data_IF_192349645515
#
_entry.id   IF_192349645515
#
_cell.length_a   1.000
_cell.length_b   1.000
_cell.length_c   1.000
_cell.angle_alpha   90.00
_cell.angle_beta   90.00
_cell.angle_gamma   90.00
#
_symmetry.space_group_name_H-M   'P 1'
#
loop_
_entity.id
_entity.type
_entity.pdbx_description
1 polymer ?
#
# COMPACT_ATOMS: atom_id res chain seq x y z
N UNK A 1 10.76 15.34 10.62
CA UNK A 1 9.72 15.00 10.33
C UNK A 1 8.92 14.58 11.29
N UNK A 2 7.56 15.17 11.12
CA UNK A 2 6.53 14.80 11.86
C UNK A 2 5.52 13.55 11.74
N UNK A 3 5.80 12.16 12.70
CA UNK A 3 5.30 10.78 12.29
C UNK A 3 3.60 11.77 12.52
N UNK A 4 2.73 11.02 11.02
CA UNK A 4 1.15 10.80 11.53
C UNK A 4 0.85 9.70 11.81
N UNK A 5 0.60 9.67 12.81
CA UNK A 5 0.01 8.65 14.01
C UNK A 5 -1.63 8.79 13.87
N UNK A 6 -2.14 7.49 12.96
CA UNK A 6 -3.21 7.10 12.50
C UNK A 6 -4.59 6.60 13.72
N UNK A 7 -3.38 5.89 14.18
CA UNK A 7 -4.21 4.55 15.39
C UNK A 7 -2.80 4.42 15.92
N UNK A 8 -3.61 4.24 17.90
CA UNK A 8 -2.44 4.12 18.59
C UNK A 8 -3.36 3.56 19.87
N UNK A 9 -2.52 2.30 20.56
CA UNK A 9 -3.05 1.57 21.40
C UNK A 9 -2.05 0.91 21.87
N UNK A 10 -2.16 -0.05 23.11
CA UNK A 10 -1.16 -0.37 23.76
C UNK A 10 -0.43 -1.47 22.86
N UNK A 11 -1.24 -2.33 22.07
CA UNK A 11 -0.64 -3.87 21.02
C UNK A 11 -0.22 -3.16 19.79
N UNK A 12 -1.29 -2.16 19.44
CA UNK A 12 -1.29 -1.70 17.92
C UNK A 12 -0.21 -0.14 17.29
N UNK A 13 0.05 0.08 16.79
CA UNK A 13 -0.01 1.38 15.67
C UNK A 13 0.03 1.64 14.39
N UNK A 14 -0.66 2.53 14.50
CA UNK A 14 -1.07 2.43 12.52
C UNK A 14 -0.54 4.16 12.06
N UNK A 15 0.23 4.40 11.47
CA UNK A 15 0.91 5.58 11.21
C UNK A 15 0.56 6.28 9.54
N UNK A 16 0.65 7.24 9.09
CA UNK A 16 0.55 7.55 7.52
C UNK A 16 2.29 6.84 7.14
N UNK A 17 2.40 6.45 6.20
CA UNK A 17 3.79 6.42 5.10
C UNK A 17 3.42 7.44 4.69
N UNK A 18 4.40 8.27 3.95
CA UNK A 18 4.30 9.50 2.97
C UNK A 18 4.88 8.59 1.86
N UNK A 19 5.01 9.44 0.50
CA UNK A 19 5.71 8.77 -0.97
C UNK A 19 7.28 8.58 -0.83
N UNK A 20 7.78 7.71 -1.37
CA UNK A 20 9.11 8.06 -1.35
C UNK A 20 9.77 7.19 -0.44
N UNK A 21 9.13 6.95 0.96
CA UNK A 21 9.95 6.68 2.26
C UNK A 21 9.79 5.03 2.27
N UNK A 22 11.01 4.57 2.46
CA UNK A 22 11.27 3.11 2.94
C UNK A 22 9.87 2.89 4.38
N UNK A 23 9.50 1.42 4.34
CA UNK A 23 8.67 0.90 5.38
C UNK A 23 10.50 0.71 6.68
N UNK A 24 11.11 -0.78 6.28
CA UNK A 24 12.48 -1.13 6.87
C UNK A 24 13.66 -0.76 5.79
N UNK A 25 14.69 -1.16 6.50
CA UNK A 25 15.64 -0.32 6.19
C UNK A 25 16.13 -1.10 5.34
N UNK A 26 16.77 -0.68 4.22
CA UNK A 26 17.52 -1.46 2.74
C UNK A 26 18.91 -1.00 2.74
N UNK A 27 19.72 -1.30 1.96
CA UNK A 27 20.84 -1.41 1.41
C UNK A 27 21.41 0.34 0.94
N UNK A 28 20.53 0.86 1.03
CA UNK A 28 20.67 2.67 0.84
C UNK A 28 21.02 3.13 1.93
N UNK A 29 20.41 2.82 2.97
CA UNK A 29 20.98 3.42 4.33
C UNK A 29 20.11 4.11 4.54
N UNK A 30 18.99 5.23 3.75
CA UNK A 30 17.88 6.10 4.23
C UNK A 30 16.56 5.31 5.49
N UNK A 31 16.77 6.65 5.94
CA UNK A 31 16.18 6.70 7.45
C UNK A 31 14.52 5.59 6.96
N UNK A 32 14.01 4.65 7.69
CA UNK A 32 13.13 4.22 7.44
C UNK A 32 11.71 4.74 8.12
N UNK A 33 10.31 3.98 7.66
CA UNK A 33 9.45 4.51 8.62
C UNK A 33 9.54 3.56 9.88
N UNK A 34 9.86 2.34 9.93
CA UNK A 34 10.17 1.60 11.02
C UNK A 34 10.65 2.44 12.07
N UNK A 35 11.87 2.38 11.87
CA UNK A 35 12.93 3.31 13.22
C UNK A 35 12.47 4.51 13.55
N UNK A 36 11.58 5.43 12.44
CA UNK A 36 10.99 6.96 13.30
C UNK A 36 9.67 6.28 14.06
N UNK A 37 8.74 5.01 13.63
CA UNK A 37 7.87 4.97 14.94
C UNK A 37 8.68 4.11 16.30
N UNK A 38 9.80 3.41 16.12
CA UNK A 38 10.74 2.78 17.19
C UNK A 38 11.01 4.27 17.79
N UNK A 39 11.69 5.60 17.34
CA UNK A 39 11.92 6.54 17.91
C UNK A 39 10.80 7.25 18.76
N UNK A 40 9.90 7.15 18.53
CA UNK A 40 8.21 7.87 18.47
C UNK A 40 8.42 7.08 20.03
N UNK A 41 7.81 5.83 19.61
CA UNK A 41 7.85 4.86 20.90
C UNK A 41 8.25 5.01 21.92
N UNK A 42 9.75 5.04 21.93
CA UNK A 42 10.95 5.10 22.70
C UNK A 42 10.47 6.82 23.45
N UNK A 43 10.64 7.58 22.69
CA UNK A 43 10.63 9.17 23.53
C UNK A 43 8.92 9.63 24.21
N UNK A 44 8.06 8.76 23.61
CA UNK A 44 6.56 8.98 24.14
C UNK A 44 6.19 8.35 25.44
N UNK A 45 7.13 7.32 25.50
CA UNK A 45 6.72 6.04 26.66
C UNK A 45 7.84 6.20 27.62
N UNK A 46 8.91 6.88 26.95
CA UNK A 46 9.73 7.18 28.07
C UNK A 46 11.33 5.97 28.46
N UNK A 47 10.93 4.76 27.13
CA UNK A 47 11.49 3.59 27.36
C UNK A 47 12.60 3.38 27.60
N UNK A 48 13.55 2.97 28.65
CA UNK A 48 14.97 2.90 28.70
C UNK A 48 15.86 2.17 27.96
N UNK A 49 14.88 1.15 26.84
CA UNK A 49 16.08 0.42 26.25
C UNK A 49 15.40 0.12 24.80
N UNK A 50 15.46 -1.10 24.34
CA UNK A 50 14.73 -1.35 22.82
C UNK A 50 13.63 -1.42 22.80
N UNK A 51 12.93 -0.82 21.79
CA UNK A 51 11.50 -0.93 21.49
C UNK A 51 11.36 -1.98 20.77
N UNK A 52 10.34 -2.68 21.11
CA UNK A 52 9.58 -3.94 20.43
C UNK A 52 8.53 -2.95 19.32
N UNK A 53 8.98 -3.56 17.83
CA UNK A 53 8.17 -3.15 17.08
C UNK A 53 8.08 -4.22 15.80
N UNK A 54 6.73 -4.91 15.72
CA UNK A 54 6.57 -6.13 14.88
C UNK A 54 6.33 -5.38 13.67
N UNK A 55 6.64 -5.91 12.29
CA UNK A 55 6.94 -5.62 11.06
C UNK A 55 5.42 -6.48 10.88
N UNK A 56 3.95 -5.71 10.38
CA UNK A 56 2.95 -6.75 9.78
C UNK A 56 2.86 -7.30 8.38
N UNK A 57 2.93 -5.52 7.58
CA UNK A 57 3.21 -5.65 6.16
C UNK A 57 4.29 -4.20 5.82
N UNK A 58 4.49 -3.89 4.04
CA UNK A 58 4.87 -3.55 3.80
C UNK A 58 3.76 -2.47 2.39
N UNK A 59 4.64 -1.43 2.51
CA UNK A 59 3.96 -0.69 1.39
C UNK A 59 5.55 -0.40 0.21
N UNK A 60 5.33 -0.50 -1.05
CA UNK A 60 6.24 -0.38 -2.08
C UNK A 60 6.88 1.57 -1.43
N UNK A 61 8.24 1.39 -1.94
CA UNK A 61 8.83 3.17 -1.80
C UNK A 61 7.57 3.82 -2.73
N UNK A 62 7.19 4.10 -3.36
CA UNK A 62 6.85 5.24 -3.63
C UNK A 62 5.14 5.05 -3.81
N UNK A 63 4.06 4.30 -3.04
CA UNK A 63 3.48 4.26 -2.17
C UNK A 63 3.09 4.90 -1.30
N UNK A 64 2.29 5.89 -0.65
CA UNK A 64 1.64 6.09 0.27
C UNK A 64 0.78 5.65 1.31
N UNK A 65 0.40 5.87 2.64
CA UNK A 65 -1.15 5.80 3.09
C UNK A 65 -0.58 4.34 4.15
N UNK A 66 -1.75 3.75 4.76
CA UNK A 66 -2.24 2.83 5.74
C UNK A 66 -1.04 2.00 5.87
N UNK A 67 -0.25 2.04 7.37
CA UNK A 67 0.75 0.94 7.40
C UNK A 67 0.35 0.92 9.19
N UNK A 68 0.11 -0.32 9.21
CA UNK A 68 0.03 -1.08 10.39
C UNK A 68 1.54 -1.86 11.10
N UNK A 69 1.70 -1.63 12.42
CA UNK A 69 2.90 -2.54 13.20
C UNK A 69 1.94 -2.77 14.10
N UNK A 70 2.57 -4.31 15.24
CA UNK A 70 2.55 -4.20 16.69
C UNK A 70 3.42 -4.08 17.50
N UNK A 71 3.29 -3.51 18.66
CA UNK A 71 3.46 -3.29 19.62
C UNK A 71 4.09 -4.30 20.51
N UNK A 72 3.41 -5.88 20.43
CA UNK A 72 3.78 -6.69 21.69
C UNK A 72 3.79 -8.23 20.41
N UNK A 73 4.90 -8.66 20.69
CA UNK A 73 5.12 -9.77 19.76
C UNK A 73 3.12 -11.06 19.84
N UNK A 74 2.91 -11.23 21.32
CA UNK A 74 1.33 -11.41 21.18
C UNK A 74 0.47 -10.69 20.35
N UNK A 75 0.29 -9.60 19.39
CA UNK A 75 -0.62 -8.89 18.57
C UNK A 75 0.41 -9.03 17.47
N UNK A 76 1.96 -9.04 17.52
CA UNK A 76 2.63 -9.46 15.99
C UNK A 76 2.08 -11.08 15.09
N UNK A 77 1.87 -11.65 16.10
CA UNK A 77 1.64 -13.07 16.14
C UNK A 77 0.34 -13.21 15.71
N UNK A 78 -1.02 -12.75 16.13
CA UNK A 78 -2.30 -12.93 15.51
C UNK A 78 -2.35 -11.93 14.81
N UNK A 79 -2.09 -11.09 14.52
CA UNK A 79 -2.16 -10.24 13.01
C UNK A 79 -1.24 -10.47 12.11
N UNK A 80 -0.20 -11.02 12.19
CA UNK A 80 0.61 -11.86 10.92
C UNK A 80 -0.55 -12.91 10.61
N UNK A 81 -1.13 -13.85 11.45
CA UNK A 81 -2.23 -14.55 11.09
C UNK A 81 -3.15 -14.16 10.11
N UNK A 82 -3.73 -13.13 10.51
CA UNK A 82 -4.85 -12.48 9.78
C UNK A 82 -4.36 -11.97 8.49
N UNK A 83 -2.80 -11.78 8.10
CA UNK A 83 -2.44 -10.93 7.03
C UNK A 83 -2.37 -12.45 6.16
N UNK A 84 -1.95 -13.49 6.61
CA UNK A 84 -1.59 -14.36 5.79
C UNK A 84 -2.99 -15.46 5.79
N UNK A 85 -4.04 -15.49 6.29
CA UNK A 85 -4.83 -15.77 5.87
C UNK A 85 -6.65 -14.86 5.19
N UNK A 86 -5.95 -13.85 5.02
CA UNK A 86 -6.28 -12.87 3.99
C UNK A 86 -7.14 -12.26 4.94
N UNK A 87 -7.92 -12.49 6.07
CA UNK A 87 -8.76 -11.37 6.50
C UNK A 87 -8.79 -10.28 6.84
N UNK A 88 -7.73 -9.69 6.63
CA UNK A 88 -7.65 -7.84 6.34
C UNK A 88 -8.13 -7.47 5.14
N UNK A 89 -9.02 -6.57 5.38
CA UNK A 89 -9.37 -5.76 4.81
C UNK A 89 -8.80 -4.73 3.82
N UNK A 90 -8.09 -4.26 3.07
CA UNK A 90 -7.04 -3.54 2.17
C UNK A 90 -7.91 -3.13 1.39
N UNK A 91 -8.34 -1.59 1.64
CA UNK A 91 -8.59 -0.31 0.32
C UNK A 91 -7.60 0.56 0.11
N UNK A 92 -7.40 0.40 -1.56
CA UNK A 92 -6.35 1.67 -2.20
C UNK A 92 -7.06 2.36 -2.74
N UNK A 93 -6.50 3.60 -2.85
CA UNK A 93 -7.39 4.51 -4.08
C UNK A 93 -6.16 4.46 -4.94
N UNK A 94 -6.49 4.74 -6.39
CA UNK A 94 -5.69 5.02 -7.51
C UNK A 94 -5.96 5.83 -8.84
N UNK A 95 -5.62 6.50 -8.93
CA UNK A 95 -5.58 7.37 -10.23
C UNK A 95 -4.50 6.65 -11.48
N UNK A 96 -5.39 6.55 -12.74
CA UNK A 96 -4.62 5.52 -13.72
C UNK A 96 -4.75 6.28 -15.15
N UNK A 97 -4.49 6.26 -16.04
CA UNK A 97 -4.51 6.77 -17.34
C UNK A 97 -5.57 5.92 -18.05
N UNK A 98 -6.43 6.58 -18.73
CA UNK A 98 -7.39 6.05 -19.17
C UNK A 98 -8.67 5.64 -18.52
N UNK A 99 -9.39 5.26 -19.67
CA UNK A 99 -10.66 4.29 -18.80
C UNK A 99 -11.17 2.92 -18.97
N UNK A 100 -10.89 2.59 -17.63
CA UNK A 100 -11.46 0.61 -17.82
C UNK A 100 -12.50 0.71 -18.25
N UNK A 101 -13.11 -0.04 -19.41
CA UNK A 101 -14.16 -0.68 -20.28
C UNK A 101 -14.93 -1.14 -19.24
N UNK A 102 -14.72 -1.45 -18.07
CA UNK A 102 -15.48 -2.12 -17.20
C UNK A 102 -16.06 -0.98 -15.98
N UNK A 103 -17.60 -0.64 -15.18
CA UNK A 103 -17.32 0.08 -14.22
C UNK A 103 -16.10 -0.70 -12.73
N UNK A 104 -16.63 -1.82 -12.82
CA UNK A 104 -15.96 -2.95 -11.58
C UNK A 104 -15.38 -3.99 -12.55
N UNK A 105 -14.45 -4.69 -11.95
CA UNK A 105 -14.55 -5.86 -12.03
C UNK A 105 -13.14 -6.62 -11.35
N UNK A 106 -12.95 -7.81 -11.15
CA UNK A 106 -11.87 -8.81 -10.61
C UNK A 106 -10.78 -8.97 -11.66
N UNK A 107 -9.41 -8.73 -11.56
CA UNK A 107 -8.56 -9.03 -11.79
C UNK A 107 -7.53 -10.38 -11.36
N UNK A 108 -7.96 -11.26 -12.46
CA UNK A 108 -7.24 -12.42 -11.08
C UNK A 108 -5.87 -12.65 -12.56
N UNK A 109 -4.59 -12.87 -12.23
CA UNK A 109 -3.48 -12.69 -12.96
C UNK A 109 -2.37 -13.72 -11.91
N UNK A 110 -1.19 -14.02 -12.86
CA UNK A 110 -0.20 -14.93 -12.49
C UNK A 110 0.82 -13.55 -12.63
N UNK A 111 1.67 -13.91 -11.50
CA UNK A 111 2.83 -12.87 -11.23
C UNK A 111 4.06 -13.64 -10.95
N UNK A 112 5.12 -12.69 -11.94
CA UNK A 112 6.36 -13.12 -11.94
C UNK A 112 7.10 -12.10 -11.49
N UNK A 113 8.28 -12.20 -11.01
CA UNK A 113 9.03 -11.03 -10.24
C UNK A 113 10.75 -11.62 -11.36
N UNK A 114 10.99 -10.06 -11.82
CA UNK A 114 11.91 -10.21 -12.44
C UNK A 114 12.68 -9.28 -10.83
N UNK A 115 13.92 -9.95 -10.42
CA UNK A 115 14.85 -9.47 -9.27
C UNK A 115 16.09 -8.52 -9.64
N UNK A 116 16.10 -8.82 -10.35
CA UNK A 116 17.19 -7.84 -11.09
C UNK A 116 16.89 -6.48 -11.71
N UNK A 117 15.72 -6.18 -12.60
CA UNK A 117 15.07 -4.93 -12.65
C UNK A 117 14.09 -4.64 -11.75
N UNK A 118 13.75 -5.50 -10.75
CA UNK A 118 12.80 -5.28 -9.47
C UNK A 118 11.12 -4.83 -10.07
N UNK A 119 11.15 -5.82 -11.21
CA UNK A 119 10.02 -5.66 -11.71
C UNK A 119 8.96 -6.76 -11.39
N UNK A 120 7.75 -6.48 -11.47
CA UNK A 120 6.59 -7.68 -11.64
C UNK A 120 5.97 -7.44 -13.12
N UNK A 121 5.74 -8.52 -13.52
CA UNK A 121 5.24 -8.70 -14.76
C UNK A 121 3.58 -9.30 -14.50
N UNK A 122 2.60 -9.08 -14.60
CA UNK A 122 1.02 -9.75 -14.70
C UNK A 122 0.74 -10.49 -15.98
N UNK A 123 0.49 -11.79 -15.99
CA UNK A 123 -0.37 -12.49 -17.24
C UNK A 123 -1.24 -13.31 -16.83
N UNK A 124 -1.94 -14.04 -17.43
CA UNK A 124 -3.11 -14.76 -17.45
C UNK A 124 -2.92 -15.95 -17.77
N UNK A 125 -2.53 -16.42 -18.10
CA UNK A 125 -1.12 -18.15 -18.00
C UNK A 125 -0.93 -18.28 -16.54
N UNK A 126 -1.00 -19.33 -15.89
CA UNK A 126 0.13 -19.70 -14.68
C UNK A 126 1.50 -20.31 -15.26
N UNK A 127 2.59 -19.74 -14.79
CA UNK A 127 3.84 -20.33 -15.68
C UNK A 127 4.47 -20.54 -14.52
N UNK A 128 5.56 -21.34 -14.66
CA UNK A 128 6.61 -21.72 -13.62
C UNK A 128 7.22 -20.46 -12.94
N UNK A 129 6.77 -20.71 -11.59
CA UNK A 129 7.39 -19.29 -10.30
C UNK A 129 6.83 -18.28 -10.27
N UNK A 130 5.38 -18.25 -11.35
CA UNK A 130 4.21 -17.36 -10.88
C UNK A 130 3.68 -17.19 -9.71
N UNK A 131 2.67 -16.32 -9.12
CA UNK A 131 1.90 -16.66 -7.94
C UNK A 131 1.11 -16.24 -8.32
N UNK A 132 0.02 -16.72 -8.32
CA UNK A 132 -1.67 -16.02 -8.29
C UNK A 132 -1.81 -15.04 -7.49
N UNK A 133 -2.17 -14.01 -7.90
CA UNK A 133 -2.80 -12.71 -7.49
C UNK A 133 -3.91 -11.88 -7.95
N UNK A 134 -4.81 -11.57 -6.74
CA UNK A 134 -6.36 -11.65 -7.25
C UNK A 134 -6.84 -10.01 -6.52
N UNK A 135 -7.12 -8.73 -7.32
CA UNK A 135 -7.92 -7.96 -6.81
C UNK A 135 -9.15 -7.52 -8.15
N UNK A 136 -10.10 -7.03 -6.65
CA UNK A 136 -11.17 -6.22 -7.34
C UNK A 136 -11.08 -4.67 -7.44
N UNK A 137 -11.76 -3.85 -8.57
CA UNK A 137 -11.55 -2.82 -9.03
C UNK A 137 -12.93 -2.54 -8.63
N UNK A 138 -13.51 -1.41 -8.44
CA UNK A 138 -14.55 -0.17 -8.81
C UNK A 138 -13.93 1.59 -9.26
N UNK A 139 -14.77 2.20 -10.66
CA UNK A 139 -14.30 3.02 -11.09
C UNK A 139 -15.64 3.86 -9.93
N UNK A 140 -14.69 4.94 -9.10
CA UNK A 140 -15.35 6.38 -8.22
C UNK A 140 -15.44 7.07 -9.26
N UNK A 141 -14.39 7.73 -9.80
CA UNK A 141 -14.73 8.98 -11.09
C UNK A 141 -14.21 9.07 -12.45
N UNK A 142 -14.33 9.70 -13.30
CA UNK A 142 -13.79 9.48 -14.24
C UNK A 142 -13.21 11.14 -14.97
N UNK A 143 -11.97 11.46 -15.36
CA UNK A 143 -11.78 12.81 -16.01
C UNK A 143 -11.67 12.79 -17.32
N UNK A 144 -11.15 13.66 -17.61
CA UNK A 144 -10.91 13.73 -19.50
C UNK A 144 -9.92 12.44 -20.02
N UNK A 145 -9.14 12.08 -19.33
CA UNK A 145 -7.63 11.30 -19.65
C UNK A 145 -7.61 10.35 -18.43
N UNK A 146 -8.16 10.24 -17.24
CA UNK A 146 -8.02 9.68 -16.37
C UNK A 146 -8.86 9.30 -15.24
N UNK A 147 -8.76 8.29 -14.75
CA UNK A 147 -9.87 7.82 -13.95
C UNK A 147 -9.37 7.39 -12.38
N UNK A 148 -10.17 7.88 -11.34
CA UNK A 148 -9.90 7.32 -10.00
C UNK A 148 -10.80 5.95 -9.66
N UNK A 149 -9.85 5.05 -8.91
CA UNK A 149 -10.02 3.62 -8.84
C UNK A 149 -10.32 3.65 -7.27
N UNK A 150 -11.31 2.81 -6.94
CA UNK A 150 -11.09 2.08 -5.85
C UNK A 150 -10.92 0.50 -5.73
N UNK A 151 -10.02 0.47 -5.48
CA UNK A 151 -9.38 -1.58 -5.14
C UNK A 151 -9.82 -1.79 -3.87
N UNK A 152 -10.09 -3.43 -4.01
CA UNK A 152 -9.88 -4.69 -3.06
C UNK A 152 -9.13 -5.48 -3.12
N UNK A 153 -8.10 -5.19 -2.54
CA UNK A 153 -6.85 -5.88 -2.72
C UNK A 153 -7.10 -7.36 -1.52
N UNK A 154 -7.25 -8.51 -2.69
CA UNK A 154 -7.22 -9.83 -2.05
C UNK A 154 -5.93 -10.77 -1.29
N UNK A 155 -5.30 -10.06 -2.72
CA UNK A 155 -3.73 -11.14 -2.61
C UNK A 155 -2.73 -9.90 -1.87
N UNK A 156 -1.36 -10.12 -2.01
CA UNK A 156 -0.56 -9.00 -1.44
C UNK A 156 0.94 -9.49 -2.03
N UNK A 157 0.68 -9.53 -3.13
CA UNK A 157 1.90 -9.48 -4.20
C UNK A 157 2.94 -8.62 -4.62
N UNK A 158 4.24 -8.13 -3.96
CA UNK A 158 5.01 -7.52 -4.55
C UNK A 158 4.57 -6.45 -6.22
N UNK A 159 4.71 -5.24 -6.08
CA UNK A 159 3.77 -4.56 -7.01
C UNK A 159 2.84 -4.90 -7.69
N UNK A 160 1.87 -5.78 -6.90
CA UNK A 160 0.34 -6.70 -7.35
C UNK A 160 -0.24 -5.26 -8.37
N UNK A 161 -0.46 -4.50 -7.35
CA UNK A 161 -1.88 -3.57 -8.46
C UNK A 161 -1.32 -2.79 -9.35
N UNK A 162 0.06 -2.37 -9.23
CA UNK A 162 0.49 -1.49 -10.58
C UNK A 162 0.59 -2.73 -11.87
N UNK A 163 1.30 -3.57 -11.37
CA UNK A 163 1.18 -4.48 -12.95
C UNK A 163 0.33 -4.95 -13.15
N UNK A 164 -0.64 -5.27 -12.49
CA UNK A 164 -1.71 -5.63 -13.13
C UNK A 164 -2.32 -4.61 -14.13
N UNK A 165 -2.66 -3.33 -13.22
CA UNK A 165 -3.45 -2.22 -14.05
C UNK A 165 -2.69 -1.76 -15.16
N UNK A 166 -0.87 -2.29 -15.48
CA UNK A 166 -0.71 -1.45 -16.36
C UNK A 166 -1.19 -2.80 -17.30
N UNK A 167 -1.26 -3.93 -16.97
CA UNK A 167 -1.64 -5.13 -17.41
C UNK A 167 -2.38 -5.35 -18.33
N UNK A 168 -3.91 -4.78 -18.08
CA UNK A 168 -4.74 -4.10 -18.57
C UNK A 168 -5.07 -2.69 -19.67
N UNK A 169 -3.47 -1.87 -19.67
CA UNK A 169 -4.05 -1.14 -20.56
C UNK A 169 -3.82 0.34 -19.68
N UNK A 170 -4.39 0.65 -18.36
CA UNK A 170 -4.47 1.29 -17.42
C UNK A 170 -3.54 1.78 -16.18
N UNK A 171 -2.31 2.29 -16.83
CA UNK A 171 -1.02 2.68 -15.50
C UNK A 171 -1.27 3.71 -14.99
N UNK A 172 -1.25 2.92 -13.57
CA UNK A 172 -1.00 4.19 -12.23
C UNK A 172 -0.43 5.74 -12.92
N UNK A 173 -1.01 6.65 -12.70
CA UNK A 173 -0.44 8.29 -12.80
C UNK A 173 0.98 8.00 -11.83
N UNK A 174 1.77 8.77 -12.58
CA UNK A 174 3.34 8.95 -12.19
C UNK A 174 3.72 7.73 -12.11
N UNK A 175 3.41 6.40 -12.55
CA UNK A 175 4.22 4.82 -11.81
C UNK A 175 4.97 4.80 -13.83
N UNK A 176 6.01 5.36 -14.09
CA UNK A 176 6.59 5.19 -15.28
C UNK A 176 7.46 3.48 -15.33
N UNK A 177 7.64 3.10 -14.45
CA UNK A 177 8.03 1.62 -14.47
C UNK A 177 7.11 1.02 -14.35
N UNK A 178 6.05 1.28 -14.67
CA UNK A 178 5.23 0.49 -15.40
C UNK A 178 4.01 0.97 -16.50
N UNK A 179 4.84 1.64 -17.00
CA UNK A 179 4.26 2.45 -18.37
C UNK A 179 3.30 3.64 -18.13
N UNK A 180 3.41 4.09 -17.58
CA UNK A 180 2.86 6.00 -17.02
C UNK A 180 3.45 6.87 -17.87
N UNK A 181 3.06 7.95 -18.80
CA UNK A 181 4.08 8.54 -19.64
C UNK A 181 4.70 9.96 -18.96
N UNK A 182 4.38 10.04 -17.90
CA UNK A 182 4.93 10.91 -16.84
C UNK A 182 5.08 10.58 -15.51
N UNK A 183 6.06 11.43 -14.86
CA UNK A 183 6.10 11.80 -13.19
C UNK A 183 4.94 12.84 -12.83
N UNK A 184 4.43 12.20 -11.46
CA UNK A 184 3.27 13.69 -11.10
C UNK A 184 4.15 14.41 -10.95
N UNK A 185 3.17 15.91 -11.26
CA UNK A 185 3.63 17.34 -11.33
C UNK A 185 4.71 17.77 -10.12
N UNK A 186 4.71 17.09 -8.70
CA UNK A 186 5.03 16.98 -7.65
C UNK A 186 6.18 16.05 -7.54
N UNK A 187 6.68 15.02 -8.45
CA UNK A 187 7.56 14.06 -8.50
C UNK A 187 7.22 12.97 -7.61
N UNK A 188 6.60 13.29 -6.23
CA UNK A 188 6.87 13.11 -5.07
C UNK A 188 6.19 11.27 -5.22
N UNK A 189 6.28 10.26 -5.95
CA UNK A 189 6.35 8.78 -5.66
C UNK A 189 4.94 8.74 -6.94
N UNK A 190 3.90 7.87 -6.91
CA UNK A 190 2.81 7.37 -7.72
C UNK A 190 1.43 8.08 -7.18
N UNK A 191 0.66 7.98 -8.08
CA UNK A 191 -0.77 8.13 -7.21
C UNK A 191 -1.38 6.65 -6.84
N UNK A 192 -0.59 5.61 -5.99
CA UNK A 192 -1.37 5.13 -5.63
C UNK A 192 -1.59 5.15 -3.97
N UNK A 193 -2.49 4.92 -3.05
CA UNK A 193 -2.22 4.93 -1.41
C UNK A 193 -3.11 3.79 -0.87
N UNK A 194 -2.77 3.49 0.26
CA UNK A 194 -2.89 2.51 0.91
C UNK A 194 -3.93 3.28 1.71
N UNK A 195 -5.76 3.29 1.31
CA UNK A 195 -6.98 4.67 2.41
C UNK A 195 -6.89 3.49 3.29
N UNK A 196 -7.43 2.47 3.21
CA UNK A 196 -7.86 1.88 4.33
C UNK A 196 -7.78 0.72 4.84
N UNK A 197 -7.38 0.01 6.18
CA UNK A 197 -6.85 -1.17 6.38
C UNK A 197 -8.37 -1.48 7.57
N UNK A 198 -8.88 -2.98 7.43
CA UNK A 198 -10.01 -3.06 8.69
C UNK A 198 -9.51 -4.41 9.31
N UNK A 199 -9.31 -4.71 10.12
CA UNK A 199 -8.96 -5.76 10.89
C UNK A 199 -9.38 -5.93 12.38
N UNK A 200 -8.94 -7.35 12.61
CA UNK A 200 -9.58 -7.58 14.55
C UNK A 200 -8.70 -7.48 14.91
N UNK A 201 -9.03 -6.70 16.09
CA UNK A 201 -8.41 -6.16 17.25
C UNK A 201 -7.66 -7.41 18.07
N UNK A 202 -6.42 -7.51 18.00
CA UNK A 202 -5.73 -9.19 18.65
C UNK A 202 -5.86 -8.99 19.58
N UNK A 203 -6.39 -8.40 20.90
CA UNK A 203 -7.12 -8.87 22.01
C UNK A 203 -8.09 -8.28 22.42
N UNK A 204 -8.76 -7.65 21.80
CA UNK A 204 -10.23 -7.48 22.14
C UNK A 204 -11.60 -7.87 20.88
N UNK A 205 -12.88 -8.47 21.25
CA UNK A 205 -13.63 -8.38 20.35
C UNK A 205 -14.19 -7.33 19.30
N UNK A 206 -13.52 -6.38 18.84
CA UNK A 206 -13.45 -5.46 18.21
C UNK A 206 -13.12 -5.66 16.73
N UNK A 207 -13.38 -5.21 15.60
CA UNK A 207 -13.11 -4.43 14.69
C UNK A 207 -12.37 -3.19 14.65
N UNK A 208 -11.51 -2.99 13.73
CA UNK A 208 -10.91 -1.49 14.00
C UNK A 208 -10.62 -1.53 12.71
N UNK A 209 -11.46 0.20 12.09
CA UNK A 209 -10.79 0.28 10.85
C UNK A 209 -9.84 1.63 10.88
N UNK A 210 -8.91 1.88 10.09
CA UNK A 210 -8.34 3.19 9.72
C UNK A 210 -8.01 2.92 8.48
N UNK A 211 -8.53 4.07 8.90
CA UNK A 211 -8.24 5.29 6.81
C UNK A 211 -7.40 6.35 7.14
N UNK A 212 -7.49 6.96 6.09
CA UNK A 212 -6.45 8.34 5.45
C UNK A 212 -6.98 8.80 4.24
N UNK A 213 -7.09 10.44 3.86
CA UNK A 213 -7.48 10.83 3.08
C UNK A 213 -6.48 10.86 1.87
N UNK A 214 -6.58 10.55 0.95
CA UNK A 214 -6.57 11.13 -0.71
C UNK A 214 -5.79 12.64 -0.72
N UNK A 215 -4.57 12.91 -0.85
CA UNK A 215 -3.72 13.63 -1.39
C UNK A 215 -4.48 14.68 -2.03
N UNK A 216 -5.45 15.84 -1.99
CA UNK A 216 -6.15 16.45 -2.72
C UNK A 216 -5.50 17.38 -4.38
N UNK A 217 -4.02 17.41 -3.80
CA UNK A 217 -3.03 18.15 -5.62
C UNK A 217 -3.14 16.60 -6.44
N UNK A 218 -4.07 15.37 -6.16
CA UNK A 218 -4.20 14.03 -7.70
C UNK A 218 -5.17 14.39 -7.72
N UNK A 219 -6.04 14.74 -7.68
CA UNK A 219 -7.14 15.27 -7.93
C UNK A 219 -6.87 16.56 -9.24
N UNK A 220 -6.42 17.72 -9.10
CA UNK A 220 -5.80 18.47 -9.85
C UNK A 220 -5.11 18.16 -10.99
N UNK A 221 -4.25 16.97 -10.52
CA UNK A 221 -3.51 16.35 -11.64
C UNK A 221 -4.19 15.78 -12.72
N UNK A 222 -5.21 14.84 -11.83
CA UNK A 222 -6.06 14.25 -12.89
C UNK A 222 -7.01 15.04 -13.84
N UNK A 223 -7.14 16.52 -13.20
CA UNK A 223 -8.17 17.20 -14.19
C UNK A 223 -7.19 17.45 -15.48
N UNK A 224 -6.22 18.12 -14.71
CA UNK A 224 -5.38 19.00 -16.21
C UNK A 224 -4.33 17.36 -17.01
N UNK A 225 -4.75 16.45 -16.74
CA UNK A 225 -3.68 15.51 -17.27
C UNK A 225 -4.32 15.17 -19.01
#
# INVERSE_FOLDING_TARGET
>A
MNLRVLYEDNHLISVFKPSRMLVQDDVTGDASLYDQVKYYLKNKYHKPGNVFLGLLHRLDRPVCGTILFARTSKAAARLSEQFRNHSIKKIYHTFVFGHPAKKADTLVHFLTKDHELNITSAQLEDVEGSLRAELSYEVVETFANTSLLKITLKTGRPHQIRSQLSAIGHPIMGDMKYGAPDLLPDQNGIALMATELTFKHPTKEEKITVTADLPANWFEYARNS
#
